data_IF_685598080030
#
_entry.id   IF_685598080030
#
_cell.length_a   1.000
_cell.length_b   1.000
_cell.length_c   1.000
_cell.angle_alpha   90.00
_cell.angle_beta   90.00
_cell.angle_gamma   90.00
#
_symmetry.space_group_name_H-M   'P 1'
#
loop_
_entity.id
_entity.type
_entity.pdbx_description
1 polymer ?
#
# COMPACT_ATOMS: atom_id res chain seq x y z
N UNK A 1 13.59 23.54 -2.35
CA UNK A 1 12.69 23.00 -2.39
C UNK A 1 11.84 22.61 -3.86
N UNK A 2 12.36 22.04 -4.19
CA UNK A 2 11.53 21.02 -5.54
C UNK A 2 10.35 21.65 -5.91
N UNK A 3 10.02 22.37 -6.71
CA UNK A 3 8.71 23.03 -7.18
C UNK A 3 7.53 21.93 -7.52
N UNK A 4 7.88 20.92 -8.16
CA UNK A 4 7.58 19.43 -7.94
C UNK A 4 6.93 18.72 -7.29
N UNK A 5 7.42 18.90 -5.64
CA UNK A 5 7.53 18.63 -4.93
C UNK A 5 7.00 19.11 -3.30
N UNK A 6 6.16 18.09 -2.42
CA UNK A 6 5.72 19.21 -1.33
C UNK A 6 6.16 18.87 -0.27
N UNK A 7 6.75 19.80 0.42
CA UNK A 7 7.47 20.10 1.74
C UNK A 7 6.53 20.13 2.99
N UNK A 8 6.61 18.93 3.47
CA UNK A 8 5.90 18.89 4.73
C UNK A 8 6.79 19.19 5.86
N UNK A 9 6.08 20.25 6.58
CA UNK A 9 6.73 20.98 7.71
C UNK A 9 5.81 21.23 8.96
N UNK A 10 6.35 21.42 9.98
CA UNK A 10 5.46 21.58 11.40
C UNK A 10 4.53 20.42 11.48
N UNK A 11 3.45 20.96 11.92
CA UNK A 11 2.27 20.00 12.44
C UNK A 11 2.27 18.89 10.85
N UNK A 12 2.24 19.31 9.87
CA UNK A 12 1.91 18.50 8.58
C UNK A 12 2.44 17.25 8.77
N UNK A 13 3.68 17.56 8.89
CA UNK A 13 5.01 16.39 9.17
C UNK A 13 4.85 15.34 9.84
N UNK A 14 4.22 15.61 11.59
CA UNK A 14 3.68 15.05 12.37
C UNK A 14 2.46 14.23 12.08
N UNK A 15 1.81 14.88 11.71
CA UNK A 15 0.19 14.21 11.57
C UNK A 15 0.72 12.70 10.37
N UNK A 16 1.26 13.60 9.59
CA UNK A 16 1.82 12.31 8.03
C UNK A 16 2.45 11.54 8.81
N UNK A 17 3.36 11.52 9.47
CA UNK A 17 4.02 10.59 10.40
C UNK A 17 2.90 9.30 10.84
N UNK A 18 2.34 10.29 11.52
CA UNK A 18 0.95 9.56 12.49
C UNK A 18 0.41 8.53 11.91
N UNK A 19 -0.04 9.56 10.67
CA UNK A 19 -1.17 9.14 9.42
C UNK A 19 -0.21 7.54 8.68
N UNK A 20 0.70 7.65 8.71
CA UNK A 20 1.81 6.35 7.94
C UNK A 20 2.19 5.60 8.86
N UNK A 21 2.39 5.43 10.32
CA UNK A 21 2.51 4.37 11.38
C UNK A 21 1.19 3.94 11.74
N UNK A 22 0.29 4.43 12.05
CA UNK A 22 -1.16 3.39 11.95
C UNK A 22 -1.76 2.73 10.86
N UNK A 23 -1.40 3.54 9.83
CA UNK A 23 -1.97 2.83 8.36
C UNK A 23 -1.56 1.93 8.20
N UNK A 24 0.01 1.45 8.09
CA UNK A 24 0.89 0.41 8.15
C UNK A 24 1.12 -0.67 9.33
N UNK A 25 0.72 -0.09 10.98
CA UNK A 25 0.86 -1.03 11.52
C UNK A 25 0.02 -1.62 11.58
N UNK A 26 -2.20 -1.41 11.62
CA UNK A 26 -3.01 -1.73 11.73
C UNK A 26 -3.21 -2.37 9.85
N UNK A 27 -2.83 -1.88 8.97
CA UNK A 27 -2.32 -2.82 7.66
C UNK A 27 -1.45 -4.14 7.59
N UNK A 28 -0.67 -4.16 8.16
CA UNK A 28 -0.02 -5.40 8.27
C UNK A 28 -0.91 -6.22 8.99
N UNK A 29 -0.90 -6.06 10.50
CA UNK A 29 -2.04 -6.59 11.00
C UNK A 29 -3.11 -7.17 10.63
N UNK A 30 -3.71 -6.41 9.88
CA UNK A 30 -4.77 -6.72 9.09
C UNK A 30 -4.52 -8.17 7.89
N UNK A 31 -3.63 -7.60 7.79
CA UNK A 31 -3.15 -8.63 6.10
C UNK A 31 -2.51 -9.74 6.56
N UNK A 32 -1.51 -9.67 7.99
CA UNK A 32 -1.23 -10.93 8.55
C UNK A 32 -2.52 -11.95 9.17
N UNK A 33 -3.66 -11.28 9.31
CA UNK A 33 -4.39 -12.28 10.04
C UNK A 33 -5.21 -12.18 8.95
N UNK A 34 -5.52 -11.81 7.63
CA UNK A 34 -6.29 -12.53 6.69
C UNK A 34 -5.43 -13.53 5.86
N UNK A 35 -3.97 -14.15 5.99
CA UNK A 35 -3.52 -15.05 5.36
C UNK A 35 -3.81 -16.56 5.88
N UNK A 36 -4.01 -16.16 6.99
CA UNK A 36 -4.40 -17.53 7.95
C UNK A 36 -5.03 -18.47 7.44
N UNK A 37 -4.45 -19.90 7.88
CA UNK A 37 -4.66 -21.12 6.95
C UNK A 37 -6.13 -21.55 7.13
N UNK A 38 -6.55 -20.71 8.36
CA UNK A 38 -8.61 -21.31 8.76
C UNK A 38 -9.21 -20.55 7.75
N UNK A 39 -8.59 -19.28 6.29
CA UNK A 39 -9.65 -18.57 6.34
C UNK A 39 -9.53 -19.25 5.01
N UNK A 40 -10.63 -18.73 4.01
CA UNK A 40 -11.40 -19.13 2.59
C UNK A 40 -9.76 -18.83 1.76
N UNK A 41 -9.89 -19.19 1.03
CA UNK A 41 -8.47 -19.21 -0.46
C UNK A 41 -8.87 -17.52 -0.93
N UNK A 42 -9.81 -16.96 -1.01
CA UNK A 42 -10.07 -15.96 -1.91
C UNK A 42 -9.04 -14.94 -0.31
N UNK A 43 -9.57 -14.57 1.01
CA UNK A 43 -9.34 -13.94 2.02
C UNK A 43 -7.62 -14.62 2.36
N UNK A 44 -7.16 -14.96 1.83
CA UNK A 44 -6.13 -15.39 2.07
C UNK A 44 -5.08 -14.66 0.89
N UNK A 45 -5.44 -14.78 -0.17
CA UNK A 45 -5.13 -13.76 -1.40
C UNK A 45 -5.24 -12.53 -0.99
N UNK A 46 -6.69 -12.16 -0.93
CA UNK A 46 -6.71 -10.66 -0.89
C UNK A 46 -5.60 -10.00 0.20
N UNK A 47 -5.62 -11.05 1.50
CA UNK A 47 -4.06 -10.34 2.51
C UNK A 47 -3.15 -10.05 1.77
N UNK A 48 -2.29 -11.56 0.61
CA UNK A 48 -1.01 -11.45 0.33
C UNK A 48 -1.30 -9.82 -0.62
N UNK A 49 -2.23 -9.30 -1.43
CA UNK A 49 -2.28 -8.35 -2.16
C UNK A 49 -2.11 -7.31 -0.83
N UNK A 50 -2.86 -6.73 0.00
CA UNK A 50 -2.89 -6.23 0.95
C UNK A 50 -1.47 -6.03 1.39
N UNK A 51 -0.70 -6.66 2.21
CA UNK A 51 0.44 -7.11 2.58
C UNK A 51 1.73 -5.85 1.57
N UNK A 52 1.37 -6.52 0.40
CA UNK A 52 2.88 -5.96 -0.59
C UNK A 52 2.19 -4.49 -0.78
N UNK A 53 1.12 -3.93 -0.97
CA UNK A 53 0.13 -2.72 -0.78
C UNK A 53 0.92 -2.12 0.27
N UNK A 54 0.76 -2.64 1.88
CA UNK A 54 1.02 -1.57 2.47
C UNK A 54 2.79 -1.23 2.64
N UNK A 55 3.36 -2.46 2.12
CA UNK A 55 5.01 -2.26 1.98
C UNK A 55 5.25 -1.38 1.18
N UNK A 56 4.70 -1.17 0.00
CA UNK A 56 5.19 -0.15 -1.27
C UNK A 56 4.27 1.25 -0.40
N UNK A 57 3.05 1.08 -0.01
CA UNK A 57 2.73 2.31 0.39
C UNK A 57 3.39 3.18 1.58
N UNK A 58 4.18 1.91 2.28
CA UNK A 58 4.96 2.56 3.41
C UNK A 58 6.02 2.71 3.13
N UNK A 59 6.53 2.37 2.39
CA UNK A 59 8.17 2.50 1.48
C UNK A 59 7.85 3.96 1.14
N UNK A 60 6.99 4.32 -0.17
CA UNK A 60 6.92 5.63 -0.68
C UNK A 60 6.26 6.23 -0.38
N UNK A 61 5.39 6.27 1.14
CA UNK A 61 4.93 7.38 1.90
C UNK A 61 6.05 7.98 3.06
N UNK A 62 7.30 7.28 3.71
CA UNK A 62 8.19 7.12 4.36
C UNK A 62 9.55 8.46 3.70
N UNK A 63 9.77 7.93 1.87
CA UNK A 63 9.84 8.77 1.16
C UNK A 63 9.72 10.10 0.69
N UNK A 64 8.56 10.13 0.38
CA UNK A 64 7.82 11.41 0.14
C UNK A 64 7.93 12.43 1.94
N UNK A 65 7.57 11.56 2.86
CA UNK A 65 7.78 12.72 3.85
C UNK A 65 8.91 12.82 4.69
N UNK A 66 9.47 12.19 4.47
CA UNK A 66 11.61 12.47 5.03
C UNK A 66 12.64 12.82 4.48
N UNK A 67 12.35 12.72 2.45
CA UNK A 67 13.69 12.66 1.81
C UNK A 67 13.23 13.38 0.66
N UNK A 68 13.87 14.62 0.83
CA UNK A 68 14.09 15.64 -0.24
C UNK A 68 14.32 14.86 -1.76
N UNK A 69 13.06 14.83 -2.98
CA UNK A 69 13.12 13.94 -3.69
C UNK A 69 13.99 14.66 -5.15
N UNK A 70 14.74 14.52 -5.69
CA UNK A 70 14.89 14.68 -7.33
C UNK A 70 13.90 14.06 -8.18
N UNK A 71 13.67 14.95 -9.23
CA UNK A 71 12.53 14.79 -10.59
C UNK A 71 12.39 13.25 -10.73
N UNK A 72 13.17 12.45 -10.59
CA UNK A 72 13.83 11.21 -11.36
C UNK A 72 13.12 10.19 -10.34
N UNK A 73 13.65 10.52 -8.64
CA UNK A 73 13.22 9.72 -7.84
C UNK A 73 11.86 9.92 -6.95
N UNK A 74 11.65 10.94 -7.63
CA UNK A 74 10.12 11.04 -7.39
C UNK A 74 9.27 10.32 -8.19
N UNK A 75 9.04 10.68 -9.18
CA UNK A 75 8.37 9.68 -10.27
C UNK A 75 8.51 8.35 -9.95
N UNK A 76 9.47 7.74 -10.01
CA UNK A 76 9.77 6.46 -9.23
C UNK A 76 8.68 6.24 -8.24
N UNK A 77 8.96 7.20 -7.36
CA UNK A 77 8.18 6.96 -5.89
C UNK A 77 6.83 6.75 -6.05
N UNK A 78 6.25 7.55 -7.21
CA UNK A 78 4.99 8.07 -7.51
C UNK A 78 4.42 6.66 -8.54
N UNK A 79 5.59 6.09 -9.43
CA UNK A 79 4.89 4.66 -9.84
C UNK A 79 4.63 3.63 -8.99
N UNK A 80 5.37 3.60 -7.87
CA UNK A 80 5.60 3.08 -6.85
C UNK A 80 4.15 2.68 -5.95
N UNK A 81 3.78 4.29 -5.30
CA UNK A 81 2.47 4.27 -4.60
C UNK A 81 1.30 4.00 -5.75
N UNK A 82 1.11 4.36 -7.03
CA UNK A 82 0.31 3.81 -8.08
C UNK A 82 0.26 2.64 -7.99
N UNK A 83 1.19 1.49 -8.07
CA UNK A 83 1.11 0.00 -7.97
C UNK A 83 0.66 -0.41 -6.64
N UNK A 84 1.32 0.30 -5.20
CA UNK A 84 0.37 0.32 -4.22
C UNK A 84 -1.37 0.47 -4.51
N UNK A 85 -1.73 1.23 -4.64
CA UNK A 85 -3.29 1.67 -5.08
C UNK A 85 -3.81 0.87 -6.12
N UNK A 86 -3.22 -0.04 -6.91
CA UNK A 86 -3.32 -1.12 -7.92
C UNK A 86 -3.58 -2.35 -6.86
N UNK A 87 -2.48 -2.28 -6.06
CA UNK A 87 -2.77 -3.57 -4.81
C UNK A 87 -3.75 -3.91 -3.86
N UNK A 88 -3.57 -2.52 -3.29
CA UNK A 88 -5.38 -2.41 -2.66
C UNK A 88 -6.44 -2.70 -3.12
N UNK A 89 -6.53 -2.01 -4.43
CA UNK A 89 -7.30 -2.47 -5.05
C UNK A 89 -8.00 -4.04 -5.45
N UNK A 90 -6.78 -5.15 -5.71
CA UNK A 90 -6.79 -6.50 -5.60
C UNK A 90 -7.11 -7.10 -4.57
N UNK A 91 -6.51 -6.86 -3.26
CA UNK A 91 -6.44 -6.67 -1.94
C UNK A 91 -7.58 -6.86 -0.85
N UNK A 92 -8.78 -4.88 -1.45
CA UNK A 92 -10.10 -5.33 -1.07
C UNK A 92 -10.74 -5.91 -1.81
N UNK A 93 -10.79 -5.45 -3.13
CA UNK A 93 -12.16 -5.90 -3.83
C UNK A 93 -11.84 -6.98 -4.65
N UNK A 94 -10.80 -7.62 -5.03
CA UNK A 94 -10.67 -9.02 -5.85
C UNK A 94 -11.53 -9.45 -6.87
N UNK A 95 -11.19 -8.30 -8.26
CA UNK A 95 -12.59 -8.82 -8.86
C UNK A 95 -12.59 -10.05 -9.91
N UNK A 96 -13.44 -10.42 -10.29
CA UNK A 96 -13.68 -12.28 -10.80
C UNK A 96 -12.54 -12.17 -12.02
N UNK A 97 -11.86 -11.62 -12.63
CA UNK A 97 -10.55 -11.58 -13.11
C UNK A 97 -9.27 -11.56 -12.90
N UNK A 98 -9.19 -11.30 -11.68
CA UNK A 98 -8.37 -12.00 -10.41
C UNK A 98 -8.20 -13.15 -10.26
N UNK A 99 -9.53 -13.33 -9.79
CA UNK A 99 -10.06 -14.79 -9.33
C UNK A 99 -9.90 -15.77 -10.34
N UNK A 100 -9.83 -15.45 -11.57
CA UNK A 100 -9.98 -16.31 -12.26
C UNK A 100 -8.18 -16.53 -13.07
N UNK A 101 -7.73 -15.85 -12.94
CA UNK A 101 -6.12 -15.83 -12.75
C UNK A 101 -5.58 -16.83 -11.64
N UNK A 102 -6.04 -16.64 -10.34
CA UNK A 102 -5.87 -17.18 -9.42
C UNK A 102 -6.19 -18.66 -8.73
N UNK A 103 -6.82 -19.00 -10.06
CA UNK A 103 -7.76 -20.46 -9.57
C UNK A 103 -8.93 -20.28 -8.35
N UNK A 104 -9.05 -19.13 -7.90
CA UNK A 104 -10.46 -19.34 -7.02
C UNK A 104 -11.82 -19.49 -7.91
N UNK A 105 -12.47 -20.37 -7.21
CA UNK A 105 -13.71 -20.69 -7.67
C UNK A 105 -14.24 -19.37 -7.42
N UNK A 106 -14.85 -19.24 -8.37
CA UNK A 106 -15.70 -18.01 -8.96
C UNK A 106 -17.40 -18.56 -8.73
N UNK A 107 -17.68 -17.95 -7.67
CA UNK A 107 -19.03 -18.06 -7.34
C UNK A 107 -20.45 -16.73 -8.57
#
# INVERSE_FOLDING_TARGET
>A
ANPMDIDYKGFVLIFLGLSILTACITGFHFAAKSMKKEEPPEIRWKGRFLLVAFLFFGISAIFDALIEMGPILLVIMRIILALAMFLFYLGFILPRWSKKFLSIKVE
#
